data_IF_763314760364
#
_entry.id   IF_763314760364
#
_cell.length_a   1.000
_cell.length_b   1.000
_cell.length_c   1.000
_cell.angle_alpha   90.00
_cell.angle_beta   90.00
_cell.angle_gamma   90.00
#
_symmetry.space_group_name_H-M   'P 1'
#
loop_
_entity.id
_entity.type
_entity.pdbx_description
1 polymer ?
#
# COMPACT_ATOMS: atom_id res chain seq x y z
N UNK A 1 -30.12 -11.59 -6.25
CA UNK A 1 -30.15 -10.52 -6.12
C UNK A 1 -29.25 -10.54 -4.64
N UNK A 2 -29.53 -11.11 -3.38
CA UNK A 2 -28.23 -10.95 -2.41
C UNK A 2 -27.49 -11.41 -2.54
N UNK A 3 -27.13 -12.43 -3.07
CA UNK A 3 -26.12 -13.20 -3.50
C UNK A 3 -25.16 -12.45 -4.86
N UNK A 4 -25.68 -11.80 -5.61
CA UNK A 4 -25.09 -11.03 -6.64
C UNK A 4 -24.30 -9.87 -6.11
N UNK A 5 -25.24 -9.31 -5.52
CA UNK A 5 -24.45 -7.75 -4.05
C UNK A 5 -23.51 -8.36 -3.92
N UNK A 6 -23.14 -9.53 -2.73
CA UNK A 6 -22.28 -10.14 -2.08
C UNK A 6 -21.05 -10.17 -3.15
N UNK A 7 -21.19 -10.94 -4.63
CA UNK A 7 -20.02 -10.70 -5.47
C UNK A 7 -19.86 -9.54 -6.17
N UNK A 8 -20.48 -8.32 -6.11
CA UNK A 8 -20.41 -7.27 -6.32
C UNK A 8 -19.51 -6.38 -5.38
N UNK A 9 -19.44 -6.29 -3.94
CA UNK A 9 -18.96 -6.35 -3.32
C UNK A 9 -17.27 -6.52 -3.10
N UNK A 10 -17.67 -8.10 -3.11
CA UNK A 10 -16.13 -9.00 -3.39
C UNK A 10 -15.44 -8.87 -4.91
N UNK A 11 -16.29 -8.47 -5.69
CA UNK A 11 -15.14 -7.95 -6.82
C UNK A 11 -14.63 -6.19 -6.69
N UNK A 12 -15.54 -5.66 -5.77
CA UNK A 12 -15.25 -4.09 -5.60
C UNK A 12 -13.91 -4.23 -4.77
N UNK A 13 -14.09 -5.01 -3.43
CA UNK A 13 -12.66 -5.05 -2.62
C UNK A 13 -11.18 -5.51 -3.33
N UNK A 14 -11.78 -6.84 -4.62
CA UNK A 14 -10.31 -7.39 -5.03
C UNK A 14 -9.94 -6.52 -6.05
N UNK A 15 -10.67 -5.49 -6.63
CA UNK A 15 -9.92 -4.40 -7.49
C UNK A 15 -9.48 -3.23 -6.49
N UNK A 16 -10.35 -2.78 -5.83
CA UNK A 16 -9.23 -1.89 -4.76
C UNK A 16 -8.12 -2.43 -4.21
N UNK A 17 -8.01 -3.89 -3.85
CA UNK A 17 -6.65 -4.38 -3.61
C UNK A 17 -5.73 -4.42 -4.57
N UNK A 18 -6.14 -4.74 -5.69
CA UNK A 18 -5.23 -4.50 -6.91
C UNK A 18 -4.72 -3.24 -7.25
N UNK A 19 -5.22 -2.40 -7.30
CA UNK A 19 -5.18 -0.71 -7.36
C UNK A 19 -4.54 -0.71 -6.20
N UNK A 20 -4.59 -0.52 -5.34
CA UNK A 20 -3.65 -0.21 -3.89
C UNK A 20 -2.49 -0.88 -4.02
N UNK A 21 -2.29 -2.48 -4.41
CA UNK A 21 -1.37 -3.01 -4.34
C UNK A 21 -0.02 -2.49 -5.38
N UNK A 22 -1.00 -1.81 -6.66
CA UNK A 22 -0.03 -1.37 -7.99
C UNK A 22 0.70 0.12 -7.20
N UNK A 23 -0.11 0.58 -6.80
CA UNK A 23 0.34 2.58 -6.10
C UNK A 23 1.47 1.84 -4.85
N UNK A 24 1.79 0.63 -4.22
CA UNK A 24 2.31 0.69 -3.24
C UNK A 24 3.49 0.25 -3.85
N UNK A 25 3.95 -1.11 -5.00
CA UNK A 25 4.62 -1.37 -6.00
C UNK A 25 5.21 0.10 -6.33
N UNK A 26 4.22 0.65 -6.78
CA UNK A 26 5.34 2.08 -7.51
C UNK A 26 5.80 2.84 -6.08
N UNK A 27 5.45 2.93 -5.56
CA UNK A 27 6.37 3.62 -3.84
C UNK A 27 7.37 2.79 -3.39
N UNK A 28 7.58 1.41 -3.72
CA UNK A 28 8.28 0.73 -3.37
C UNK A 28 9.65 1.18 -4.41
N UNK A 29 9.18 0.84 -5.33
CA UNK A 29 9.71 1.27 -7.04
C UNK A 29 10.94 2.42 -6.62
N UNK A 30 10.15 3.45 -6.03
CA UNK A 30 10.54 5.07 -6.20
C UNK A 30 11.35 5.09 -5.22
N UNK A 31 11.56 4.07 -4.03
CA UNK A 31 11.92 4.46 -2.79
C UNK A 31 13.37 3.43 -3.35
N UNK A 32 13.64 2.66 -3.59
CA UNK A 32 14.90 2.05 -4.31
C UNK A 32 15.73 2.44 -5.56
N UNK A 33 14.68 3.74 -6.30
CA UNK A 33 15.25 4.02 -7.10
C UNK A 33 16.09 5.73 -6.75
N UNK A 34 15.53 6.05 -5.48
CA UNK A 34 15.88 7.22 -4.77
C UNK A 34 17.31 6.43 -3.54
N UNK A 35 16.83 4.95 -3.56
CA UNK A 35 18.33 4.52 -2.97
C UNK A 35 19.37 4.20 -3.47
N UNK A 36 19.39 4.05 -4.70
CA UNK A 36 20.57 3.85 -5.77
C UNK A 36 20.77 5.28 -6.33
N UNK A 37 20.22 6.25 -6.84
CA UNK A 37 20.51 7.44 -7.01
C UNK A 37 20.70 8.40 -5.76
N UNK A 38 20.10 8.18 -4.74
CA UNK A 38 20.83 9.48 -3.57
C UNK A 38 20.07 10.26 -3.73
N UNK A 39 18.52 10.18 -4.23
CA UNK A 39 18.02 11.18 -4.09
C UNK A 39 17.02 11.31 -3.22
N UNK A 40 17.03 11.09 -1.44
CA UNK A 40 16.42 11.25 -0.77
C UNK A 40 15.38 12.13 -0.35
N UNK A 41 15.80 13.68 -0.88
CA UNK A 41 15.24 14.96 -0.45
C UNK A 41 14.03 15.14 -0.99
N UNK A 42 14.21 13.95 -2.92
CA UNK A 42 12.93 14.21 -3.59
C UNK A 42 11.82 13.30 -2.95
N UNK A 43 12.23 12.03 -2.60
CA UNK A 43 11.31 11.03 -2.17
C UNK A 43 10.87 12.16 -0.60
N UNK A 44 11.31 12.28 -0.11
CA UNK A 44 10.93 13.15 0.93
C UNK A 44 9.50 14.03 0.76
N UNK A 45 9.73 14.80 -0.10
CA UNK A 45 9.06 15.93 -0.34
C UNK A 45 8.18 15.55 -1.17
N UNK A 46 7.71 14.11 -2.15
CA UNK A 46 7.09 13.73 -2.81
C UNK A 46 5.67 12.74 -1.97
N UNK A 47 6.79 12.10 -0.82
CA UNK A 47 5.27 11.66 -0.02
C UNK A 47 5.36 12.16 1.58
N UNK A 48 5.97 13.58 1.39
CA UNK A 48 5.74 14.08 2.85
C UNK A 48 6.44 13.12 3.75
N UNK A 49 7.41 12.59 3.98
CA UNK A 49 7.85 11.62 4.68
C UNK A 49 9.41 12.68 5.21
N UNK A 50 10.05 11.98 6.68
CA UNK A 50 10.85 12.97 7.10
C UNK A 50 12.07 12.08 6.81
N UNK A 51 13.02 12.62 5.90
CA UNK A 51 14.50 12.41 5.86
C UNK A 51 15.25 12.57 7.32
N UNK A 52 15.81 11.30 7.42
CA UNK A 52 16.51 11.17 8.69
C UNK A 52 18.11 11.92 8.27
N UNK A 53 18.76 12.91 8.78
CA UNK A 53 20.01 13.54 9.11
C UNK A 53 19.68 15.00 8.42
N UNK A 54 18.16 15.39 7.82
CA UNK A 54 18.01 16.76 7.26
C UNK A 54 18.10 17.65 8.14
N UNK A 55 18.59 17.77 9.97
CA UNK A 55 18.21 18.85 10.69
C UNK A 55 19.48 19.37 10.96
N UNK A 56 19.36 20.74 11.32
CA UNK A 56 20.55 21.11 11.90
C UNK A 56 21.18 20.22 13.26
N UNK A 57 22.86 19.54 13.20
CA UNK A 57 22.98 18.49 14.08
C UNK A 57 22.71 17.36 14.12
N UNK A 58 21.90 16.73 13.32
CA UNK A 58 22.24 15.24 12.78
C UNK A 58 22.61 15.07 11.83
N UNK A 59 23.76 14.24 12.24
CA UNK A 59 24.57 13.25 11.55
C UNK A 59 24.06 11.52 11.14
N UNK A 60 23.48 11.73 9.60
CA UNK A 60 23.69 10.37 9.39
C UNK A 60 24.85 9.57 9.32
N UNK A 61 25.58 8.72 10.68
CA UNK A 61 26.59 7.87 10.08
C UNK A 61 26.44 6.61 9.09
N UNK A 62 25.45 5.46 9.32
CA UNK A 62 25.30 4.31 8.65
C UNK A 62 23.55 4.35 7.94
N UNK A 63 22.76 4.25 7.83
CA UNK A 63 21.32 4.34 7.22
C UNK A 63 20.71 5.46 7.26
N UNK A 64 20.40 6.46 6.29
CA UNK A 64 20.05 7.34 6.05
C UNK A 64 18.39 7.50 5.04
N UNK A 65 17.67 6.70 5.22
CA UNK A 65 16.58 6.37 4.22
C UNK A 65 15.50 7.00 5.56
N UNK A 66 14.53 7.37 4.43
CA UNK A 66 13.14 7.97 5.13
C UNK A 66 12.05 6.62 5.45
N UNK A 67 11.16 6.79 6.09
CA UNK A 67 10.98 5.77 6.82
C UNK A 67 9.50 5.65 5.42
N UNK A 68 9.42 4.27 4.83
CA UNK A 68 8.93 3.81 3.84
C UNK A 68 7.29 4.18 3.85
N UNK A 69 6.28 4.91 3.22
CA UNK A 69 4.85 5.07 3.24
C UNK A 69 4.47 3.61 3.19
N UNK A 70 3.74 3.01 3.96
CA UNK A 70 2.96 1.41 3.99
C UNK A 70 1.58 1.42 3.95
N UNK A 71 0.90 2.92 3.51
CA UNK A 71 -0.50 2.94 4.16
C UNK A 71 -0.68 2.12 2.96
N UNK A 72 -0.62 2.37 1.77
CA UNK A 72 -1.70 1.49 0.43
C UNK A 72 -0.86 0.12 0.38
N UNK A 73 -0.26 -0.37 0.92
CA UNK A 73 -0.10 -1.48 1.24
C UNK A 73 -0.99 -2.57 2.94
N UNK A 74 -1.26 -1.42 3.74
CA UNK A 74 -2.14 -2.06 4.44
C UNK A 74 -3.62 -1.79 3.48
N UNK A 75 -4.24 -1.11 2.83
CA UNK A 75 -5.35 -0.89 2.19
C UNK A 75 -5.54 -2.57 1.77
N UNK A 76 -4.42 -2.49 0.76
CA UNK A 76 -4.37 -4.03 -0.39
C UNK A 76 -4.80 -5.34 1.04
N UNK A 77 -4.20 -5.51 1.92
CA UNK A 77 -3.95 -6.50 2.41
C UNK A 77 -5.60 -6.26 3.06
N UNK A 78 -6.11 -5.29 3.79
CA UNK A 78 -7.17 -5.48 4.37
C UNK A 78 -8.42 -5.81 3.36
N UNK A 79 -8.60 -4.85 1.92
CA UNK A 79 -9.31 -4.91 0.89
C UNK A 79 -9.27 -6.30 0.30
N UNK A 80 -8.15 -6.97 0.14
CA UNK A 80 -7.83 -8.42 0.00
C UNK A 80 -8.40 -9.81 0.76
N UNK A 81 -8.28 -9.31 1.72
CA UNK A 81 -8.72 -10.45 3.26
C UNK A 81 -10.23 -10.06 3.42
N UNK A 82 -10.77 -8.77 3.03
CA UNK A 82 -12.21 -8.36 3.32
C UNK A 82 -12.86 -8.98 1.58
N UNK A 83 -12.47 -8.88 0.78
CA UNK A 83 -12.84 -9.64 -0.53
C UNK A 83 -12.66 -11.05 -0.97
N UNK A 84 -11.69 -11.92 -0.34
CA UNK A 84 -11.74 -13.41 -0.01
C UNK A 84 -12.94 -13.68 1.00
N UNK A 85 -12.93 -13.19 2.00
CA UNK A 85 -14.14 -13.44 3.46
C UNK A 85 -15.36 -13.66 2.59
N UNK A 86 -15.73 -12.41 1.85
CA UNK A 86 -16.74 -11.95 1.08
C UNK A 86 -17.10 -12.82 0.15
N UNK A 87 -16.36 -13.08 -0.58
CA UNK A 87 -16.50 -14.40 -1.70
C UNK A 87 -16.38 -15.61 -1.20
N UNK A 88 -15.93 -16.10 0.25
CA UNK A 88 -16.19 -17.78 0.31
C UNK A 88 -17.15 -17.22 1.01
N UNK A 89 -18.35 -16.76 1.99
CA UNK A 89 -19.37 -15.90 2.31
C UNK A 89 -20.45 -16.29 1.65
N UNK A 90 -20.33 -15.64 -0.01
CA UNK A 90 -21.44 -15.73 -0.79
C UNK A 90 -20.67 -17.25 -1.53
N UNK A 91 -20.06 -18.05 -1.23
CA UNK A 91 -20.06 -19.45 -1.80
C UNK A 91 -20.70 -20.20 -0.96
N UNK A 92 -20.14 -20.60 0.79
CA UNK A 92 -21.33 -20.95 1.69
C UNK A 92 -22.31 -21.41 1.92
N UNK A 93 -22.85 -19.91 1.48
CA UNK A 93 -24.00 -19.70 1.46
C UNK A 93 -25.16 -18.72 0.53
N UNK A 94 -25.26 -19.91 -0.78
CA UNK A 94 -25.55 -19.36 -1.98
C UNK A 94 -26.98 -19.13 -1.87
N UNK A 95 -28.50 -19.88 -0.94
CA UNK A 95 -29.37 -19.35 -1.00
C UNK A 95 -29.31 -18.21 -0.05
N UNK A 96 -29.32 -17.25 -0.23
CA UNK A 96 -29.62 -15.74 0.19
C UNK A 96 -29.86 -14.90 -0.87
#
# INVERSE_FOLDING_TARGET
>A
MRRDRRLLIAVLFMVLAATSGVVQAWIIRLYLDAAVLGHWGWFADTFGVHVPGSEPNKVCFDYCAPRLPFLAGWVCIISFLAGLSTLALAWWKPKG
#
